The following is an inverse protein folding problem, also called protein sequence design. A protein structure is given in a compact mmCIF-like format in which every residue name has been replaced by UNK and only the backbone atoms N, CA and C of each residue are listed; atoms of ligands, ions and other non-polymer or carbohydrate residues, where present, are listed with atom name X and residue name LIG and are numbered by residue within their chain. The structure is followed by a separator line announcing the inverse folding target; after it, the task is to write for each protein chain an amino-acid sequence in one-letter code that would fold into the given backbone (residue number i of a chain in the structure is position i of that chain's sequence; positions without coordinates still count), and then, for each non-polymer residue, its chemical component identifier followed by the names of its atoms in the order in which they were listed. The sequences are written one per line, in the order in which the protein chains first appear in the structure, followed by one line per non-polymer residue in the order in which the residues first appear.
data_IF_178761615719
#
_entry.id   IF_178761615719
#
_cell.length_a   1.000
_cell.length_b   1.000
_cell.length_c   1.000
_cell.angle_alpha   90.00
_cell.angle_beta   90.00
_cell.angle_gamma   90.00
#
_symmetry.space_group_name_H-M   'P 1'
#
loop_
_entity.id
_entity.type
_entity.pdbx_description
1 polymer ?
#
# COMPACT_ATOMS: atom_id res chain seq x y z
N UNK A 1 17.40 29.51 -8.92
CA UNK A 1 17.75 28.86 -9.63
C UNK A 1 17.02 26.94 -9.26
N UNK A 2 16.84 26.97 -8.03
CA UNK A 2 16.32 25.55 -8.12
C UNK A 2 14.82 25.24 -8.15
N UNK A 3 14.11 26.00 -8.17
CA UNK A 3 12.85 25.71 -8.97
C UNK A 3 12.26 24.74 -10.44
N UNK A 4 13.44 25.36 -11.53
CA UNK A 4 13.60 25.44 -12.51
C UNK A 4 14.13 23.39 -12.17
N UNK A 5 15.35 23.05 -11.78
CA UNK A 5 15.77 21.73 -11.57
C UNK A 5 14.17 20.71 -11.03
N UNK A 6 13.60 21.27 -10.21
CA UNK A 6 12.58 20.59 -9.59
C UNK A 6 11.35 20.27 -10.33
N UNK A 7 10.90 21.46 -11.42
CA UNK A 7 10.31 21.25 -12.42
C UNK A 7 10.78 20.04 -13.02
N UNK A 8 12.05 20.03 -13.77
CA UNK A 8 12.75 18.93 -14.42
C UNK A 8 12.49 17.65 -14.17
N UNK A 9 12.83 17.46 -12.85
CA UNK A 9 13.08 16.60 -11.84
C UNK A 9 11.24 15.91 -12.05
N UNK A 10 10.49 16.73 -11.83
CA UNK A 10 8.73 16.30 -12.07
C UNK A 10 8.33 15.93 -13.10
N UNK A 11 9.27 16.68 -14.24
CA UNK A 11 8.35 16.31 -15.71
C UNK A 11 9.13 15.24 -15.68
N UNK A 12 10.64 14.56 -15.23
CA UNK A 12 11.29 13.90 -15.42
C UNK A 12 10.78 12.57 -15.60
N UNK A 13 10.06 12.30 -14.32
CA UNK A 13 8.87 11.37 -13.38
C UNK A 13 8.23 11.00 -14.07
N UNK A 14 7.66 12.48 -14.62
CA UNK A 14 6.36 11.68 -15.55
C UNK A 14 6.27 11.30 -16.81
N UNK A 15 7.70 11.73 -17.36
CA UNK A 15 8.08 11.30 -18.71
C UNK A 15 7.51 9.51 -19.04
N UNK A 16 8.12 8.68 -17.71
CA UNK A 16 7.98 7.78 -17.33
C UNK A 16 6.79 6.67 -17.39
N UNK A 17 5.67 7.58 -17.17
CA UNK A 17 4.39 7.21 -17.37
C UNK A 17 3.88 6.81 -19.28
N UNK A 18 4.64 6.93 -20.03
CA UNK A 18 4.48 6.78 -21.55
C UNK A 18 3.85 5.48 -21.95
N UNK A 19 3.90 4.72 -20.78
CA UNK A 19 2.65 3.12 -21.59
C UNK A 19 1.81 3.62 -20.30
N UNK A 20 0.43 3.81 -20.87
CA UNK A 20 -1.02 3.88 -19.94
C UNK A 20 -1.49 2.64 -20.55
N UNK A 21 -0.99 1.50 -19.96
CA UNK A 21 -1.60 0.45 -19.40
C UNK A 21 -2.78 0.53 -18.56
N UNK A 22 -3.70 -0.05 -19.24
CA UNK A 22 -4.82 0.02 -17.84
C UNK A 22 -4.81 0.54 -16.44
N UNK A 23 -5.03 1.35 -15.78
CA UNK A 23 -4.66 1.36 -14.07
C UNK A 23 -5.86 0.15 -13.66
N UNK A 24 -5.57 -0.50 -12.80
CA UNK A 24 -6.17 -1.44 -12.25
C UNK A 24 -6.47 -1.12 -11.03
N UNK A 25 -7.71 -1.04 -10.64
CA UNK A 25 -7.95 -0.60 -9.56
C UNK A 25 -8.47 -1.86 -8.72
N UNK A 26 -7.84 -2.01 -7.19
CA UNK A 26 -8.25 -3.23 -5.89
C UNK A 26 -8.80 -2.50 -4.48
N UNK A 27 -9.23 -3.09 -4.17
CA UNK A 27 -9.97 -3.05 -2.98
C UNK A 27 -9.03 -3.77 -1.85
N UNK A 28 -8.69 -3.41 -0.71
CA UNK A 28 -8.31 -4.52 -0.23
C UNK A 28 -8.97 -4.24 1.56
N UNK A 29 -9.14 -5.08 2.60
CA UNK A 29 -9.71 -5.32 4.06
C UNK A 29 -8.94 -6.34 4.44
N UNK A 30 -8.75 -6.39 5.82
CA UNK A 30 -7.93 -7.69 6.30
C UNK A 30 -7.87 -7.21 8.25
N UNK A 31 -6.98 -7.69 8.79
CA UNK A 31 -6.65 -7.17 9.93
C UNK A 31 -5.15 -7.18 10.01
N UNK A 32 -4.60 -6.18 10.78
CA UNK A 32 -3.73 -5.80 11.49
C UNK A 32 -3.07 -5.33 12.74
N UNK A 33 -1.70 -5.75 12.87
CA UNK A 33 -1.73 -5.81 14.56
C UNK A 33 -0.13 -4.41 14.29
N UNK A 34 -0.45 -3.65 15.36
CA UNK A 34 0.81 -3.01 15.89
C UNK A 34 0.72 -3.04 17.48
N UNK A 35 0.94 -1.72 18.27
CA UNK A 35 0.56 -1.55 19.72
C UNK A 35 -0.58 -2.95 19.94
N UNK A 36 -1.70 -2.66 19.15
CA UNK A 36 -3.18 -3.42 19.30
C UNK A 36 -3.56 -4.10 17.92
N UNK A 37 -4.01 -5.20 18.07
CA UNK A 37 -5.29 -5.55 17.00
C UNK A 37 -6.34 -4.44 16.81
N UNK A 38 -6.56 -4.53 15.21
CA UNK A 38 -7.77 -3.92 14.71
C UNK A 38 -7.86 -3.97 12.86
N UNK A 39 -8.58 -3.37 12.40
CA UNK A 39 -9.35 -3.64 10.96
C UNK A 39 -8.28 -2.97 10.07
N UNK A 40 -7.97 -3.29 8.80
CA UNK A 40 -7.42 -2.13 7.45
C UNK A 40 -8.42 -3.08 6.70
N UNK A 41 -8.91 -1.24 5.69
CA UNK A 41 -9.22 -1.50 4.52
C UNK A 41 -8.85 -0.13 3.68
N UNK A 42 -8.83 -0.58 2.09
CA UNK A 42 -8.04 0.31 2.01
C UNK A 42 -8.64 -0.13 0.09
N UNK A 43 -8.25 1.36 -0.99
CA UNK A 43 -8.19 1.17 -2.41
C UNK A 43 -6.80 1.76 -2.66
N UNK A 44 -6.35 1.00 -4.06
CA UNK A 44 -4.97 0.87 -4.50
C UNK A 44 -5.37 0.97 -6.10
N UNK A 45 -4.65 1.76 -6.55
CA UNK A 45 -4.24 2.12 -8.03
C UNK A 45 -2.99 1.61 -8.82
N UNK A 46 -3.22 0.78 -9.78
CA UNK A 46 -1.96 0.03 -10.23
C UNK A 46 -1.52 0.67 -11.31
N UNK A 47 -0.38 0.67 -11.79
CA UNK A 47 0.10 1.44 -13.26
C UNK A 47 0.97 0.86 -13.56
N UNK A 48 0.61 0.23 -14.30
CA UNK A 48 2.00 -1.01 -14.74
C UNK A 48 3.01 -0.81 -16.10
N UNK A 49 4.01 -0.76 -15.87
CA UNK A 49 5.21 -0.67 -16.71
C UNK A 49 5.73 -1.35 -17.63
N UNK A 50 5.65 -2.55 -16.56
CA UNK A 50 6.14 -3.71 -18.02
C UNK A 50 4.81 -5.08 -17.10
N UNK A 51 5.23 -6.04 -18.14
CA UNK A 51 4.50 -7.27 -17.37
C UNK A 51 4.88 -7.82 -16.32
N UNK A 52 5.93 -7.48 -15.77
CA UNK A 52 6.93 -8.01 -14.39
C UNK A 52 6.81 -7.06 -13.61
N UNK A 53 6.44 -5.77 -13.80
CA UNK A 53 6.98 -4.62 -12.90
C UNK A 53 5.48 -3.71 -13.07
N UNK A 54 5.26 -3.09 -12.25
CA UNK A 54 4.33 -2.14 -12.05
C UNK A 54 4.58 -1.04 -10.40
N UNK A 55 4.21 0.50 -10.50
CA UNK A 55 3.78 1.08 -9.24
C UNK A 55 2.92 0.99 -8.79
N UNK A 56 2.33 1.13 -7.73
CA UNK A 56 1.33 0.88 -6.90
C UNK A 56 0.99 1.78 -5.92
N UNK A 57 -0.17 2.60 -5.73
CA UNK A 57 -0.49 3.32 -4.78
C UNK A 57 -1.57 3.20 -4.30
N UNK A 58 -2.01 4.11 -3.21
CA UNK A 58 -3.29 3.53 -2.38
C UNK A 58 -3.71 4.39 -1.34
N UNK A 59 -4.55 3.95 -0.85
CA UNK A 59 -5.40 4.58 0.70
C UNK A 59 -5.58 3.41 1.65
N UNK A 60 -4.72 3.51 2.58
CA UNK A 60 -4.91 2.14 3.75
C UNK A 60 -5.76 3.08 5.57
N UNK A 61 -6.92 2.64 5.29
CA UNK A 61 -7.46 3.38 6.59
C UNK A 61 -7.45 1.89 7.79
N UNK A 62 -6.55 2.12 9.08
CA UNK A 62 -6.67 0.85 9.53
C UNK A 62 -7.28 2.21 11.52
N UNK A 63 -6.99 0.36 12.64
CA UNK A 63 -7.66 0.51 13.88
C UNK A 63 -6.72 0.57 14.68
N UNK A 64 -5.06 -0.20 13.87
CA UNK A 64 -3.97 -0.74 14.98
C UNK A 64 -3.22 -0.47 15.76
N UNK A 65 -3.64 0.92 15.86
CA UNK A 65 -2.15 2.04 16.74
C UNK A 65 -3.27 1.99 17.92
N UNK A 66 -4.93 1.80 18.47
CA UNK A 66 -5.87 1.83 19.56
C UNK A 66 -6.50 1.08 19.64
N UNK A 67 -6.61 0.00 20.88
CA UNK A 67 -7.70 -1.26 20.92
C UNK A 67 -8.83 -0.45 20.62
N UNK A 68 -9.43 -1.09 19.71
CA UNK A 68 -10.80 -1.65 18.76
C UNK A 68 -11.66 -2.41 19.91
N UNK A 69 -11.20 -2.75 20.84
CA UNK A 69 -11.98 -3.71 21.70
C UNK A 69 -12.13 -3.37 23.03
N UNK A 70 -11.92 -1.97 23.76
CA UNK A 70 -12.44 -1.85 24.35
C UNK A 70 -12.85 -0.32 24.75
N UNK A 71 -14.00 0.29 25.45
CA UNK A 71 -14.32 1.48 25.60
C UNK A 71 -13.79 2.18 25.37
N UNK A 72 -13.37 3.06 24.01
CA UNK A 72 -13.64 4.70 23.54
C UNK A 72 -14.28 4.96 23.00
N UNK A 73 -15.01 6.03 23.05
CA UNK A 73 -15.92 7.22 22.48
C UNK A 73 -15.49 8.04 21.35
N UNK A 74 -14.27 7.79 20.76
CA UNK A 74 -13.65 8.14 19.53
C UNK A 74 -12.84 6.64 18.90
N UNK A 75 -13.88 6.92 17.77
CA UNK A 75 -13.51 5.93 16.51
C UNK A 75 -11.62 6.47 15.87
N UNK A 76 -10.77 5.67 16.48
CA UNK A 76 -9.40 6.32 16.35
C UNK A 76 -8.75 5.28 14.93
N UNK A 77 -9.34 6.27 13.61
CA UNK A 77 -8.98 6.05 12.39
C UNK A 77 -7.82 5.94 12.06
N UNK A 78 -6.32 5.66 11.80
CA UNK A 78 -5.37 5.86 10.88
C UNK A 78 -5.19 5.99 9.49
N UNK A 79 -4.55 6.66 8.79
CA UNK A 79 -4.80 6.45 7.46
C UNK A 79 -3.65 6.47 6.55
N UNK A 80 -3.02 5.84 5.96
CA UNK A 80 -1.93 5.51 5.16
C UNK A 80 -1.92 5.52 3.70
N UNK A 81 -1.13 6.32 3.12
CA UNK A 81 -0.50 6.40 1.58
C UNK A 81 0.70 5.56 1.13
N UNK A 82 0.97 3.99 1.18
CA UNK A 82 1.55 3.43 0.04
C UNK A 82 1.88 3.93 -1.14
N UNK A 83 3.73 4.37 -1.27
CA UNK A 83 3.69 3.58 -3.03
C UNK A 83 4.71 2.71 -2.76
N UNK A 84 4.92 1.81 -3.81
CA UNK A 84 5.00 0.48 -3.62
C UNK A 84 5.53 0.09 -5.39
N UNK A 85 7.60 0.00 -5.44
CA UNK A 85 7.66 -0.74 -6.77
C UNK A 85 7.07 -2.31 -6.40
N UNK A 86 6.16 -2.54 -7.34
CA UNK A 86 5.96 -3.83 -7.61
C UNK A 86 5.80 -5.18 -8.55
N UNK A 87 6.80 -5.80 -7.78
CA UNK A 87 6.71 -7.04 -9.08
C UNK A 87 6.23 -8.31 -9.03
N UNK A 88 5.23 -8.16 -10.18
CA UNK A 88 4.92 -9.46 -10.38
C UNK A 88 5.42 -10.64 -10.92
N UNK A 89 5.64 -11.71 -10.43
CA UNK A 89 6.30 -13.40 -10.39
C UNK A 89 5.21 -13.93 -11.01
N UNK A 90 4.91 -14.67 -12.17
CA UNK A 90 4.14 -15.50 -12.93
C UNK A 90 4.16 -16.89 -12.18
N UNK A 91 3.10 -17.65 -11.47
CA UNK A 91 3.64 -18.73 -11.40
C UNK A 91 2.45 -19.77 -12.36
N UNK A 92 3.33 -21.01 -12.06
CA UNK A 92 2.40 -22.51 -12.56
C UNK A 92 1.23 -22.17 -12.34
N UNK A 93 -0.06 -22.36 -12.99
CA UNK A 93 -1.23 -22.66 -12.23
C UNK A 93 -2.22 -20.83 -12.52
N UNK A 94 -1.82 -20.51 -13.24
CA UNK A 94 -2.65 -18.79 -13.20
C UNK A 94 -2.39 -18.07 -11.70
N UNK A 95 -1.70 -18.80 -10.53
CA UNK A 95 -1.52 -17.78 -9.75
C UNK A 95 -0.37 -16.77 -9.90
N UNK A 96 -0.55 -15.55 -9.27
CA UNK A 96 0.65 -14.63 -9.36
C UNK A 96 1.36 -14.16 -8.17
N UNK A 97 2.52 -14.25 -7.50
CA UNK A 97 3.16 -13.95 -6.52
C UNK A 97 3.65 -12.30 -6.75
N UNK A 98 2.95 -11.48 -5.68
CA UNK A 98 3.26 -10.21 -5.74
C UNK A 98 3.95 -10.02 -4.40
N UNK A 99 5.25 -9.19 -5.31
CA UNK A 99 6.55 -8.58 -4.14
C UNK A 99 6.29 -7.24 -3.79
N UNK A 100 5.62 -6.50 -3.28
CA UNK A 100 5.79 -5.48 -3.33
C UNK A 100 6.57 -4.47 -1.88
N UNK A 101 7.35 -3.31 -2.27
CA UNK A 101 8.55 -2.54 -1.50
C UNK A 101 8.29 -1.53 -1.34
N UNK A 102 8.13 -0.58 -0.54
CA UNK A 102 8.24 1.20 -0.92
C UNK A 102 8.26 1.97 0.44
N UNK A 103 7.89 3.20 0.17
CA UNK A 103 8.01 3.89 1.17
C UNK A 103 6.35 4.61 1.36
N UNK A 104 5.97 4.72 2.56
CA UNK A 104 4.60 5.35 2.93
C UNK A 104 4.76 6.82 3.97
N UNK A 105 3.30 7.29 3.58
CA UNK A 105 2.88 8.43 4.47
C UNK A 105 1.60 8.40 5.02
N UNK A 106 1.84 7.75 6.58
CA UNK A 106 0.94 8.33 7.70
C UNK A 106 0.27 9.14 7.88
N UNK A 107 -1.12 9.38 7.92
CA UNK A 107 -1.37 10.79 9.25
C UNK A 107 -2.38 9.77 10.18
N UNK A 108 -1.97 10.03 11.46
CA UNK A 108 -2.90 9.57 12.66
C UNK A 108 -2.48 10.61 13.97
N UNK A 109 -2.30 10.42 14.57
CA UNK A 109 -2.22 11.18 15.93
C UNK A 109 -1.27 12.27 15.40
N UNK A 110 0.23 11.62 15.12
CA UNK A 110 1.22 11.93 14.45
C UNK A 110 1.40 11.95 13.18
N UNK A 111 2.56 12.36 12.36
CA UNK A 111 2.42 12.25 11.01
C UNK A 111 3.69 11.29 11.19
N UNK A 112 3.84 10.35 10.00
CA UNK A 112 3.91 8.57 9.65
C UNK A 112 4.81 8.80 8.68
N UNK A 113 6.07 8.24 8.54
CA UNK A 113 6.59 8.41 6.98
C UNK A 113 7.58 7.64 7.47
N UNK A 114 7.42 6.33 6.50
CA UNK A 114 8.19 5.28 7.08
C UNK A 114 8.43 4.12 5.34
N UNK A 115 9.36 2.94 6.09
CA UNK A 115 9.37 2.29 4.72
C UNK A 115 7.76 0.92 4.89
N UNK A 116 7.57 0.08 3.85
CA UNK A 116 6.39 -0.65 3.77
C UNK A 116 6.76 -1.97 3.00
N UNK A 117 6.36 -3.04 3.20
CA UNK A 117 6.55 -4.52 2.11
C UNK A 117 5.39 -4.80 2.45
N UNK A 118 5.34 -5.90 1.06
CA UNK A 118 3.85 -6.48 1.04
C UNK A 118 4.57 -7.69 0.21
N UNK A 119 3.79 -8.86 0.60
CA UNK A 119 3.86 -10.16 -0.31
C UNK A 119 2.66 -10.76 -0.46
N UNK A 120 2.26 -10.57 -1.77
CA UNK A 120 0.84 -11.95 -1.82
C UNK A 120 0.65 -12.74 -2.73
N UNK A 121 -0.56 -13.17 -3.07
CA UNK A 121 -0.51 -14.22 -4.03
C UNK A 121 -1.81 -13.93 -4.59
N UNK A 122 -1.88 -13.72 -5.71
CA UNK A 122 -3.14 -13.27 -6.80
C UNK A 122 -3.45 -14.40 -7.53
N UNK A 123 -5.01 -15.03 -7.11
CA UNK A 123 -5.14 -16.09 -8.13
C UNK A 123 -6.55 -15.29 -8.95
N UNK A 124 -6.01 -15.70 -10.13
CA UNK A 124 -7.29 -14.58 -11.06
C UNK A 124 -7.77 -12.98 -10.95
N UNK A 125 -8.84 -12.93 -10.27
CA UNK A 125 -8.68 -11.20 -9.65
C UNK A 125 -8.60 -11.47 -8.06
N UNK A 126 -8.68 -12.27 -7.07
CA UNK A 126 -8.83 -12.50 -5.39
C UNK A 126 -7.21 -12.44 -5.45
N UNK A 127 -6.47 -11.85 -4.27
CA UNK A 127 -5.50 -11.54 -3.56
C UNK A 127 -5.45 -11.79 -2.35
N UNK A 128 -4.33 -12.58 -1.58
CA UNK A 128 -4.40 -12.78 -0.18
C UNK A 128 -3.15 -12.38 -0.06
N UNK A 129 -2.50 -11.48 1.01
CA UNK A 129 -1.09 -11.21 1.51
C UNK A 129 -1.15 -10.58 2.54
N UNK A 130 0.06 -10.65 2.90
CA UNK A 130 0.94 -9.53 4.17
C UNK A 130 1.11 -8.41 3.85
N UNK A 131 1.11 -7.62 4.51
CA UNK A 131 1.64 -6.31 4.80
C UNK A 131 2.15 -6.01 5.98
N UNK A 132 3.60 -4.99 6.06
CA UNK A 132 4.03 -4.20 7.33
C UNK A 132 4.30 -3.11 6.69
N UNK A 133 4.17 -2.07 8.20
CA UNK A 133 4.77 -0.76 7.86
C UNK A 133 5.61 -0.77 9.12
N UNK A 134 6.59 0.25 8.29
CA UNK A 134 7.85 0.18 9.89
C UNK A 134 7.84 1.97 9.57
N UNK A 135 7.55 2.86 11.01
CA UNK A 135 8.10 4.15 11.20
C UNK A 135 8.74 4.14 10.72
N UNK A 136 9.56 5.45 10.63
CA UNK A 136 10.99 5.88 10.54
C UNK A 136 11.23 7.18 11.26
N UNK A 137 10.15 7.65 11.60
CA UNK A 137 10.13 9.32 12.11
C UNK A 137 10.14 8.94 13.53
N UNK A 138 8.95 8.36 14.29
CA UNK A 138 8.26 8.31 15.60
C UNK A 138 8.50 6.99 16.37
N UNK A 139 8.74 6.92 17.21
CA UNK A 139 8.48 6.19 18.47
C UNK A 139 7.52 4.90 17.97
N UNK A 140 6.37 5.01 16.84
CA UNK A 140 5.37 4.13 16.47
C UNK A 140 5.59 3.13 15.93
N UNK A 141 5.26 1.73 16.36
CA UNK A 141 5.77 0.15 16.59
C UNK A 141 5.28 -0.53 14.93
N UNK A 142 5.88 -0.89 14.62
CA UNK A 142 6.06 -2.26 13.27
C UNK A 142 4.47 -2.49 13.30
N UNK A 143 3.54 -2.17 12.37
CA UNK A 143 2.73 -2.91 11.87
C UNK A 143 3.05 -3.85 11.07
N UNK A 144 2.07 -5.09 10.71
CA UNK A 144 2.13 -6.41 10.34
C UNK A 144 0.22 -6.37 10.16
N UNK A 145 -0.04 -6.56 8.76
CA UNK A 145 -1.24 -7.29 8.65
C UNK A 145 -1.43 -8.55 7.56
N UNK A 146 -3.03 -8.93 7.70
CA UNK A 146 -3.38 -9.74 6.63
C UNK A 146 -3.95 -9.34 5.94
N UNK A 147 -4.21 -10.14 4.81
CA UNK A 147 -5.50 -9.11 4.21
C UNK A 147 -6.03 -10.25 2.60
N UNK A 148 -7.13 -9.64 2.31
CA UNK A 148 -7.82 -10.02 1.32
C UNK A 148 -8.13 -8.87 0.72
N UNK A 149 -8.32 -9.35 -0.84
CA UNK A 149 -8.86 -7.67 -1.88
C UNK A 149 -9.11 -8.26 -3.07
N UNK A 150 -9.68 -7.46 -3.85
CA UNK A 150 -9.87 -7.53 -5.20
C UNK A 150 -9.61 -6.72 -6.52
N UNK A 151 -9.23 -7.69 -7.03
CA UNK A 151 -8.95 -6.59 -8.64
C UNK A 151 -10.55 -6.09 -9.24
N UNK A 152 -10.46 -5.10 -9.76
CA UNK A 152 -11.77 -4.29 -10.65
C UNK A 152 -10.92 -4.44 -12.28
N UNK A 153 -12.19 -4.60 -12.80
CA UNK A 153 -11.75 -4.10 -14.25
C UNK A 153 -12.47 -2.83 -14.85
N UNK A 154 -12.10 -1.96 -15.40
CA UNK A 154 -12.42 -0.62 -15.38
C UNK A 154 -12.57 -0.82 -16.94
#
# INVERSE_FOLDING_TARGET
MMKKTLVLIVIALFSVFNCVQAADIEARTGIMGGDVWGLHAGAYINFPQSTLFSIQTGVLLHTANRSAIGNSDTWDIDFNIPVYASFHIPLKEKANLRLNGGAYFGTGPEVQVGATAEVSVEMKRVFVGVNCFQNCINEQEFLFGLYVGYKFKL
#
